data_IF_527231210640
#
_entry.id   IF_527231210640
#
_cell.length_a   1.000
_cell.length_b   1.000
_cell.length_c   1.000
_cell.angle_alpha   90.00
_cell.angle_beta   90.00
_cell.angle_gamma   90.00
#
_symmetry.space_group_name_H-M   'P 1'
#
loop_
_entity.id
_entity.type
_entity.pdbx_description
1 polymer ?
#
# COMPACT_ATOMS: atom_id res chain seq x y z
N UNK A 1 6.28 -44.32 11.59
CA UNK A 1 6.94 -43.75 12.30
C UNK A 1 6.43 -42.05 11.17
N UNK A 2 6.34 -41.61 12.23
CA UNK A 2 5.92 -39.93 11.71
C UNK A 2 6.97 -39.30 11.27
N UNK A 3 6.67 -38.20 10.35
CA UNK A 3 7.99 -36.91 10.21
C UNK A 3 7.36 -36.22 8.87
N UNK A 4 5.95 -35.55 9.49
CA UNK A 4 5.94 -34.13 9.45
C UNK A 4 6.64 -33.23 8.45
N UNK A 5 6.60 -32.88 7.27
CA UNK A 5 7.16 -31.06 6.69
C UNK A 5 5.89 -30.54 6.47
N UNK A 6 4.59 -30.27 7.11
CA UNK A 6 4.13 -29.36 6.79
C UNK A 6 4.75 -28.17 6.37
N UNK A 7 4.88 -27.76 5.49
CA UNK A 7 5.76 -26.21 5.26
C UNK A 7 4.20 -25.33 5.55
N UNK A 8 4.43 -24.61 6.67
CA UNK A 8 3.38 -23.70 7.20
C UNK A 8 3.72 -22.60 5.94
N UNK A 9 2.49 -22.69 4.95
CA UNK A 9 2.70 -21.46 4.11
C UNK A 9 2.03 -20.33 4.85
N UNK A 10 2.69 -19.09 5.41
CA UNK A 10 1.90 -18.26 6.31
C UNK A 10 0.65 -17.90 5.44
N UNK A 11 -0.15 -18.21 6.07
CA UNK A 11 -1.69 -18.00 5.76
C UNK A 11 -1.40 -16.25 5.70
N UNK A 12 -2.06 -15.67 4.10
CA UNK A 12 -2.26 -14.25 4.03
C UNK A 12 -3.14 -13.33 5.02
N UNK A 13 -2.48 -12.82 6.05
CA UNK A 13 -3.41 -11.65 6.55
C UNK A 13 -3.36 -10.30 6.19
N UNK A 14 -4.74 -9.84 5.83
CA UNK A 14 -5.21 -8.41 6.16
C UNK A 14 -4.65 -7.78 7.18
N UNK A 15 -3.68 -6.83 6.93
CA UNK A 15 -3.90 -5.87 8.80
C UNK A 15 -5.04 -5.34 8.73
N UNK A 16 -5.40 -5.03 9.83
CA UNK A 16 -6.64 -3.80 10.70
C UNK A 16 -6.67 -2.40 10.23
N UNK A 17 -7.45 -1.73 10.25
CA UNK A 17 -7.28 -0.50 10.21
C UNK A 17 -6.56 0.35 10.93
N UNK A 18 -6.41 -0.24 12.04
CA UNK A 18 -5.50 0.67 13.25
C UNK A 18 -4.20 -0.04 12.78
N UNK A 19 -3.66 -1.08 12.29
CA UNK A 19 -2.56 -1.34 11.87
C UNK A 19 -2.10 -0.65 10.58
N UNK A 20 -2.79 -0.60 9.68
CA UNK A 20 -3.15 0.22 8.53
C UNK A 20 -2.71 2.25 8.76
N UNK A 21 -3.34 2.50 9.85
CA UNK A 21 -3.60 3.95 10.69
C UNK A 21 -1.68 4.18 11.12
N UNK A 22 -1.29 3.51 11.59
CA UNK A 22 -0.17 3.26 12.54
C UNK A 22 1.27 3.04 11.26
N UNK A 23 0.94 2.32 10.30
CA UNK A 23 1.59 2.10 9.21
C UNK A 23 2.05 3.03 8.25
N UNK A 24 1.06 3.93 7.69
CA UNK A 24 0.77 4.60 6.84
C UNK A 24 0.82 6.14 7.03
N UNK A 25 -0.19 6.29 8.76
CA UNK A 25 -0.26 7.85 8.74
C UNK A 25 1.38 8.60 8.80
N UNK A 26 1.45 9.49 7.84
CA UNK A 26 2.56 9.99 8.02
C UNK A 26 3.72 9.73 7.44
N UNK A 27 3.69 8.76 7.08
CA UNK A 27 4.96 7.63 6.03
C UNK A 27 4.81 8.24 4.51
N UNK A 28 6.14 7.72 4.06
CA UNK A 28 5.93 7.49 2.89
C UNK A 28 6.87 5.81 2.35
N UNK A 29 5.70 5.67 1.79
CA UNK A 29 5.76 3.96 1.06
C UNK A 29 6.41 3.81 0.05
N UNK A 30 7.28 3.07 -0.14
CA UNK A 30 7.68 2.21 -1.39
C UNK A 30 7.33 1.01 -1.96
N UNK A 31 6.51 0.94 -3.33
CA UNK A 31 5.93 0.05 -3.65
C UNK A 31 6.95 -0.38 -5.38
N UNK A 32 7.36 -1.56 -5.07
CA UNK A 32 7.90 -2.13 -6.56
C UNK A 32 6.32 -2.82 -7.42
N UNK A 33 6.17 -2.08 -8.25
CA UNK A 33 5.41 -2.54 -9.28
C UNK A 33 5.43 -3.88 -9.64
N UNK A 34 4.48 -4.97 -10.03
CA UNK A 34 3.87 -6.10 -10.58
C UNK A 34 5.13 -6.11 -11.55
N UNK A 35 4.66 -5.59 -12.84
CA UNK A 35 4.85 -5.64 -13.92
C UNK A 35 6.35 -4.85 -14.07
N UNK A 36 7.25 -5.04 -13.07
CA UNK A 36 8.76 -3.86 -13.23
C UNK A 36 9.03 -2.82 -13.96
N UNK A 37 8.20 -2.29 -13.94
CA UNK A 37 8.04 -0.84 -14.21
C UNK A 37 8.77 0.16 -13.70
N UNK A 38 9.35 -0.20 -12.39
CA UNK A 38 10.10 0.13 -11.65
C UNK A 38 8.98 0.40 -9.80
N UNK A 39 9.77 1.34 -9.43
CA UNK A 39 9.45 1.81 -7.72
C UNK A 39 8.42 2.99 -7.95
N UNK A 40 7.11 3.03 -7.15
CA UNK A 40 6.48 3.47 -7.44
C UNK A 40 6.27 4.13 -5.62
N UNK A 41 6.11 5.71 -5.42
CA UNK A 41 6.62 6.05 -4.05
C UNK A 41 5.38 6.76 -3.74
N UNK A 42 4.90 6.40 -2.60
CA UNK A 42 3.00 7.04 -2.01
C UNK A 42 3.65 7.56 -1.01
N UNK A 43 3.24 9.51 -0.47
CA UNK A 43 3.26 9.42 1.23
C UNK A 43 2.29 9.52 1.45
N UNK A 44 1.61 8.97 2.29
CA UNK A 44 0.54 9.39 2.84
C UNK A 44 0.31 10.26 4.17
N UNK A 45 0.57 11.70 4.34
CA UNK A 45 0.33 12.96 4.79
C UNK A 45 -0.62 12.55 5.79
N UNK A 46 -0.07 12.77 7.62
CA UNK A 46 -1.14 12.88 8.47
C UNK A 46 -2.20 13.94 8.60
N UNK A 47 -1.97 15.50 7.29
CA UNK A 47 -2.93 16.07 7.46
C UNK A 47 -4.13 15.55 6.41
N UNK A 48 -4.30 14.05 6.03
CA UNK A 48 -5.10 13.68 4.83
C UNK A 48 -4.43 13.64 3.36
N UNK A 49 -3.63 14.06 3.04
CA UNK A 49 -3.27 14.66 2.06
C UNK A 49 -2.32 13.10 1.39
N UNK A 50 -2.69 12.54 -0.34
CA UNK A 50 -1.69 11.66 -0.59
C UNK A 50 -1.33 12.40 -1.47
N UNK A 51 0.04 11.66 -1.93
CA UNK A 51 0.96 12.04 -3.37
C UNK A 51 1.61 10.63 -3.16
N UNK A 52 1.74 10.59 -4.88
CA UNK A 52 2.55 9.99 -5.70
C UNK A 52 3.54 10.10 -6.65
N UNK A 53 4.50 9.35 -6.39
CA UNK A 53 5.21 9.42 -7.91
C UNK A 53 5.46 8.08 -8.45
N UNK A 54 4.78 8.18 -9.48
CA UNK A 54 4.89 6.83 -10.68
C UNK A 54 6.24 6.80 -11.27
N UNK A 55 6.56 5.38 -11.49
CA UNK A 55 7.99 5.21 -11.74
C UNK A 55 8.49 5.62 -13.29
N UNK A 56 7.43 6.50 -14.04
CA UNK A 56 7.40 7.35 -14.97
C UNK A 56 7.77 9.02 -14.69
N UNK A 57 7.92 9.06 -13.16
CA UNK A 57 8.28 10.43 -13.22
C UNK A 57 6.92 11.22 -12.81
N UNK A 58 5.93 11.06 -13.68
CA UNK A 58 4.72 11.75 -13.06
C UNK A 58 4.42 11.73 -11.55
N UNK A 59 3.82 13.01 -11.23
CA UNK A 59 3.36 13.02 -9.88
C UNK A 59 1.62 13.26 -10.08
N UNK A 60 0.84 12.57 -8.88
CA UNK A 60 -0.46 12.61 -8.38
C UNK A 60 -0.67 13.24 -7.17
N UNK A 61 -1.46 13.83 -6.91
CA UNK A 61 -1.67 13.74 -5.77
C UNK A 61 -3.44 13.71 -5.06
N UNK A 62 -3.66 13.56 -4.33
CA UNK A 62 -5.14 13.85 -3.72
C UNK A 62 -5.51 13.74 -2.32
N UNK A 63 -6.74 13.12 -1.86
CA UNK A 63 -6.80 12.58 -0.81
C UNK A 63 -6.82 11.47 0.08
N UNK A 64 -6.46 11.02 1.13
CA UNK A 64 -6.56 9.60 1.49
C UNK A 64 -7.21 9.45 3.18
N UNK A 65 -7.65 8.32 3.46
CA UNK A 65 -8.38 7.99 4.83
C UNK A 65 -8.26 6.54 4.60
N UNK A 66 -7.95 5.89 5.85
CA UNK A 66 -8.42 5.03 6.58
C UNK A 66 -9.91 4.30 6.68
N UNK A 67 -10.49 3.45 5.56
CA UNK A 67 -12.00 2.80 6.10
C UNK A 67 -11.90 1.77 6.42
N UNK A 68 -12.25 1.52 7.38
CA UNK A 68 -12.47 0.37 7.84
C UNK A 68 -11.22 -0.56 7.80
N UNK A 69 -10.76 -1.83 7.23
CA UNK A 69 -9.29 -2.46 6.94
C UNK A 69 -9.21 -1.85 5.23
N UNK A 70 -9.32 -1.31 4.89
CA UNK A 70 -8.50 -0.32 3.70
C UNK A 70 -8.09 0.87 3.76
N UNK A 71 -7.14 0.80 2.91
CA UNK A 71 -6.30 2.45 2.80
C UNK A 71 -7.13 3.03 1.19
N UNK A 72 -7.56 3.83 1.25
CA UNK A 72 -8.50 4.75 0.35
C UNK A 72 -8.04 5.89 -0.09
N UNK A 73 -7.46 6.11 -1.06
CA UNK A 73 -6.75 7.37 -1.70
C UNK A 73 -8.56 8.07 -3.23
N UNK A 74 -8.43 9.40 -2.97
CA UNK A 74 -9.67 9.77 -3.87
C UNK A 74 -8.65 10.95 -4.56
N UNK A 75 -8.35 10.30 -6.17
CA UNK A 75 -7.05 11.18 -6.73
C UNK A 75 -7.97 12.56 -7.05
N UNK A 76 -7.44 13.55 -7.39
CA UNK A 76 -7.18 14.70 -7.93
C UNK A 76 -8.03 14.51 -9.23
N UNK A 77 -7.47 13.68 -10.01
CA UNK A 77 -7.75 13.55 -11.48
C UNK A 77 -9.29 12.86 -11.71
N UNK A 78 -9.81 11.79 -10.57
CA UNK A 78 -10.65 11.06 -10.67
C UNK A 78 -11.58 11.34 -9.02
N UNK A 79 -12.08 12.36 -8.53
CA UNK A 79 -12.79 13.00 -7.45
C UNK A 79 -13.50 11.90 -7.21
N UNK A 80 -14.28 11.51 -8.15
CA UNK A 80 -15.85 10.99 -7.73
C UNK A 80 -15.63 8.90 -7.51
N UNK A 81 -13.76 8.79 -7.84
CA UNK A 81 -13.78 7.30 -7.74
C UNK A 81 -12.70 7.03 -6.21
N UNK A 82 -12.86 6.35 -5.58
CA UNK A 82 -11.73 5.90 -4.42
C UNK A 82 -11.06 5.10 -5.18
N UNK A 83 -9.49 4.82 -4.83
CA UNK A 83 -9.09 3.93 -5.13
C UNK A 83 -8.85 3.51 -3.89
N UNK A 84 -9.78 2.01 -3.39
CA UNK A 84 -9.30 1.62 -2.19
C UNK A 84 -8.62 0.39 -1.98
N UNK A 85 -7.69 -0.47 -1.00
CA UNK A 85 -6.56 -1.14 -1.40
C UNK A 85 -6.84 -1.21 0.07
N UNK A 86 -6.30 -2.94 -0.06
CA UNK A 86 -5.65 -3.55 1.58
C UNK A 86 -4.21 -3.92 1.65
N UNK A 87 -3.99 -3.57 2.25
CA UNK A 87 -2.60 -4.59 2.98
C UNK A 87 -2.10 -5.69 3.25
N UNK A 88 -1.93 -6.63 2.51
CA UNK A 88 -1.74 -7.88 3.44
C UNK A 88 -0.40 -8.24 3.26
N UNK A 89 -0.11 -9.61 4.67
CA UNK A 89 0.96 -9.90 5.19
C UNK A 89 0.74 -11.15 3.75
N UNK A 90 2.20 -11.72 3.05
CA UNK A 90 2.63 -12.82 2.40
C UNK A 90 3.55 -13.05 2.12
N UNK A 91 4.22 -14.39 2.19
CA UNK A 91 5.28 -15.17 2.08
C UNK A 91 6.24 -14.31 2.83
N UNK A 92 6.15 -13.38 3.62
CA UNK A 92 7.19 -12.71 4.65
C UNK A 92 7.32 -11.76 4.15
N UNK A 93 6.30 -10.66 3.33
CA UNK A 93 6.50 -9.58 3.05
C UNK A 93 5.28 -8.69 3.19
N UNK A 94 5.10 -7.17 2.70
CA UNK A 94 3.50 -6.47 2.52
C UNK A 94 3.47 -6.42 1.31
N UNK A 95 2.16 -6.61 0.80
CA UNK A 95 1.67 -6.37 -0.85
C UNK A 95 0.67 -5.58 -0.49
N UNK A 96 0.38 -4.65 -1.58
CA UNK A 96 -0.84 -3.79 -1.86
C UNK A 96 -1.65 -4.43 -2.71
N UNK A 97 -3.22 -4.49 -2.39
CA UNK A 97 -3.52 -5.68 -3.43
C UNK A 97 -4.84 -4.23 -3.32
N UNK A 98 -5.82 -4.31 -4.69
CA UNK A 98 -7.23 -3.38 -4.74
C UNK A 98 -8.00 -4.64 -4.59
N UNK A 99 -9.05 -3.68 -3.69
CA UNK A 99 -10.34 -3.64 -2.76
C UNK A 99 -11.38 -4.50 -4.03
N UNK A 100 -11.80 -5.64 -3.77
CA UNK A 100 -12.89 -6.29 -4.61
C UNK A 100 -11.93 -7.57 -5.71
N UNK A 101 -10.91 -6.92 -6.12
CA UNK A 101 -10.69 -7.68 -7.06
C UNK A 101 -9.08 -8.37 -7.01
N UNK A 102 -8.44 -8.06 -5.74
CA UNK A 102 -7.30 -8.60 -5.35
C UNK A 102 -6.11 -8.91 -6.46
N UNK A 103 -6.24 -7.75 -7.20
CA UNK A 103 -5.36 -7.01 -8.37
C UNK A 103 -3.90 -6.86 -7.69
N UNK A 104 -2.58 -7.35 -7.69
CA UNK A 104 -1.74 -6.54 -7.13
C UNK A 104 -1.09 -5.48 -7.50
N UNK A 105 -1.26 -4.35 -6.71
CA UNK A 105 -0.86 -2.85 -6.80
C UNK A 105 0.66 -3.02 -6.89
N UNK A 106 1.19 -3.47 -5.94
CA UNK A 106 2.93 -3.38 -5.61
C UNK A 106 2.63 -4.20 -4.42
N UNK A 107 4.33 -4.15 -4.62
CA UNK A 107 5.24 -5.25 -3.56
C UNK A 107 5.47 -3.93 -2.45
N UNK A 108 5.58 -3.92 -1.00
CA UNK A 108 6.48 -3.08 -0.63
C UNK A 108 7.81 -3.47 -0.14
N UNK A 109 8.60 -2.69 -0.69
CA UNK A 109 9.86 -2.37 -0.56
C UNK A 109 10.48 -1.82 1.10
N UNK A 110 9.42 -1.05 1.75
CA UNK A 110 10.37 0.01 3.00
C UNK A 110 9.10 0.74 3.07
N UNK A 111 8.71 1.25 4.28
CA UNK A 111 8.09 2.12 4.42
C UNK A 111 8.97 3.25 5.70
N UNK A 112 9.20 4.26 5.30
CA UNK A 112 10.09 5.13 6.08
C UNK A 112 9.11 6.61 6.24
N UNK A 113 9.21 7.38 7.41
CA UNK A 113 8.99 8.23 8.35
C UNK A 113 9.00 9.61 7.23
N UNK A 114 7.85 10.49 7.26
CA UNK A 114 7.43 11.72 6.51
C UNK A 114 7.63 11.77 5.15
N UNK A 115 7.36 13.13 4.45
CA UNK A 115 7.56 12.75 2.74
C UNK A 115 8.83 12.81 2.50
N UNK A 116 9.54 12.38 3.12
CA UNK A 116 11.04 11.96 2.38
C UNK A 116 11.89 12.33 1.06
N UNK A 117 10.82 12.57 0.56
CA UNK A 117 11.25 12.67 -1.35
C UNK A 117 10.24 14.11 -1.34
N UNK A 118 10.28 15.13 -0.79
CA UNK A 118 9.40 16.27 -0.72
C UNK A 118 8.48 15.97 -1.69
N UNK A 119 7.62 15.44 -2.16
CA UNK A 119 6.52 14.98 -3.05
C UNK A 119 5.46 15.96 -3.04
#
# INVERSE_FOLDING_TARGET
MINTKSLTQDAEQQLTGTQLDALMTGNTVYLREPNGGGDIVLWYGADGKAMARLPSGGLLHGTWAVKGDLSCIKWSYAPNNDSCSKLVRRGGGLVLLENGTDRLLGTVNKIVPKNIENL
#
